data_IF_916247580034
#
_entry.id   IF_916247580034
#
_cell.length_a   1.000
_cell.length_b   1.000
_cell.length_c   1.000
_cell.angle_alpha   90.00
_cell.angle_beta   90.00
_cell.angle_gamma   90.00
#
_symmetry.space_group_name_H-M   'P 1'
#
loop_
_entity.id
_entity.type
_entity.pdbx_description
1 polymer ?
#
# COMPACT_ATOMS: atom_id res chain seq x y z
N UNK A 1 -26.03 -9.16 -4.07
CA UNK A 1 -24.46 -9.42 -3.38
C UNK A 1 -24.94 -10.62 -2.84
N UNK A 2 -23.32 -11.67 -2.45
CA UNK A 2 -23.36 -12.52 -1.37
C UNK A 2 -23.75 -12.46 0.12
N UNK A 3 -24.74 -13.23 1.07
CA UNK A 3 -24.17 -12.98 2.29
C UNK A 3 -23.27 -12.81 3.02
N UNK A 4 -22.29 -13.12 2.89
CA UNK A 4 -20.93 -12.89 3.38
C UNK A 4 -20.17 -11.53 2.79
N UNK A 5 -20.91 -11.04 1.89
CA UNK A 5 -20.44 -9.47 1.72
C UNK A 5 -21.08 -8.71 1.88
N UNK A 6 -22.52 -9.06 1.98
CA UNK A 6 -23.36 -8.38 3.36
C UNK A 6 -22.64 -8.48 4.80
N UNK A 7 -22.55 -9.23 5.52
CA UNK A 7 -21.53 -9.61 6.07
C UNK A 7 -20.01 -8.60 6.60
N UNK A 8 -20.01 -8.71 5.60
CA UNK A 8 -18.30 -7.71 5.58
C UNK A 8 -18.64 -6.50 5.35
N UNK A 9 -19.44 -6.15 4.99
CA UNK A 9 -20.13 -4.70 5.22
C UNK A 9 -20.46 -4.30 6.15
N UNK A 10 -21.30 -4.59 6.89
CA UNK A 10 -21.67 -4.80 8.81
C UNK A 10 -20.49 -4.82 9.23
N UNK A 11 -19.86 -5.48 9.20
CA UNK A 11 -18.58 -5.31 9.94
C UNK A 11 -17.65 -4.59 10.22
N UNK A 12 -17.25 -4.16 9.15
CA UNK A 12 -16.58 -3.11 8.21
C UNK A 12 -17.14 -1.90 8.65
N UNK A 13 -18.51 -1.73 8.62
CA UNK A 13 -19.13 -0.13 9.26
C UNK A 13 -18.96 -0.06 10.54
N UNK A 14 -19.54 -1.49 11.59
CA UNK A 14 -19.50 -1.42 12.86
C UNK A 14 -17.10 -1.17 13.41
N UNK A 15 -16.79 -1.65 12.03
CA UNK A 15 -15.64 -1.30 12.76
C UNK A 15 -14.93 0.15 12.54
N UNK A 16 -15.39 0.86 11.37
CA UNK A 16 -15.31 3.21 11.36
C UNK A 16 -16.38 3.42 12.52
N UNK A 17 -17.32 2.93 13.03
CA UNK A 17 -18.62 3.16 14.60
C UNK A 17 -17.39 3.55 15.52
N UNK A 18 -16.70 2.34 15.85
CA UNK A 18 -16.15 1.93 16.95
C UNK A 18 -14.91 3.06 17.18
N UNK A 19 -14.32 3.18 15.97
CA UNK A 19 -12.94 3.74 15.75
C UNK A 19 -13.53 5.47 15.86
N UNK A 20 -14.01 5.43 15.35
CA UNK A 20 -14.69 6.91 15.49
C UNK A 20 -15.15 7.63 16.86
N UNK A 21 -15.80 6.71 17.41
CA UNK A 21 -16.45 6.53 18.55
C UNK A 21 -15.11 6.53 19.94
N UNK A 22 -13.96 5.62 19.54
CA UNK A 22 -12.76 5.71 20.76
C UNK A 22 -11.66 6.40 20.17
N UNK A 23 -12.10 7.48 19.28
CA UNK A 23 -11.09 8.51 18.78
C UNK A 23 -10.27 7.75 18.06
N UNK A 24 -9.72 6.88 17.28
CA UNK A 24 -8.76 6.36 16.90
C UNK A 24 -8.17 6.66 15.40
N UNK A 25 -7.38 6.39 14.95
CA UNK A 25 -6.30 6.99 13.90
C UNK A 25 -7.17 6.63 12.52
N UNK A 26 -7.59 7.17 11.51
CA UNK A 26 -8.14 6.75 10.38
C UNK A 26 -9.62 5.93 10.17
N UNK A 27 -10.52 5.85 10.65
CA UNK A 27 -11.40 5.41 10.95
C UNK A 27 -11.63 4.71 9.98
N UNK A 28 -11.51 4.94 8.45
CA UNK A 28 -12.39 4.24 7.72
C UNK A 28 -10.81 3.38 6.99
N UNK A 29 -9.86 3.78 7.53
CA UNK A 29 -8.85 2.26 6.89
C UNK A 29 -8.65 0.97 8.08
N UNK A 30 -8.65 1.70 9.40
CA UNK A 30 -7.80 0.64 10.23
C UNK A 30 -9.41 0.31 10.95
N UNK A 31 -10.63 0.64 10.71
CA UNK A 31 -11.94 0.47 11.59
C UNK A 31 -12.46 -1.06 10.75
N UNK A 32 -12.59 -1.04 9.96
CA UNK A 32 -12.83 -2.17 8.64
C UNK A 32 -11.45 -2.63 8.46
N UNK A 33 -10.19 -2.66 8.81
CA UNK A 33 -9.60 -3.55 8.64
C UNK A 33 -9.48 -4.72 9.99
N UNK A 34 -9.36 -3.70 11.08
CA UNK A 34 -9.92 -4.58 12.73
C UNK A 34 -10.56 -5.14 12.97
N UNK A 35 -11.98 -4.72 12.07
CA UNK A 35 -13.37 -5.24 12.30
C UNK A 35 -13.39 -6.76 11.78
N UNK A 36 -13.16 -6.28 10.54
CA UNK A 36 -12.75 -7.85 9.77
C UNK A 36 -11.45 -8.86 10.24
N UNK A 37 -10.52 -8.59 10.34
CA UNK A 37 -9.47 -9.34 11.25
C UNK A 37 -10.39 -10.01 12.16
N UNK A 38 -10.93 -9.25 13.19
CA UNK A 38 -11.11 -9.79 14.23
C UNK A 38 -12.26 -10.94 14.15
N UNK A 39 -12.99 -10.46 13.59
CA UNK A 39 -14.19 -11.51 12.79
C UNK A 39 -13.90 -12.39 12.01
N UNK A 40 -12.84 -12.73 11.26
CA UNK A 40 -12.42 -13.02 10.35
C UNK A 40 -11.31 -14.52 11.47
N UNK A 41 -10.62 -14.13 12.49
CA UNK A 41 -10.18 -14.71 13.71
C UNK A 41 -11.24 -15.79 14.44
N UNK A 42 -12.57 -14.36 14.61
CA UNK A 42 -13.45 -15.73 15.37
C UNK A 42 -14.20 -16.42 14.29
N UNK A 43 -13.73 -17.30 13.59
CA UNK A 43 -14.40 -17.80 12.40
C UNK A 43 -15.26 -17.44 11.34
N UNK A 44 -15.98 -15.88 11.23
CA UNK A 44 -16.39 -15.60 10.22
C UNK A 44 -16.58 -15.46 8.88
N UNK A 45 -17.30 -16.10 8.33
CA UNK A 45 -16.97 -16.36 6.59
C UNK A 45 -17.21 -15.15 5.88
N UNK A 46 -16.21 -14.20 6.03
CA UNK A 46 -16.28 -13.10 5.37
C UNK A 46 -15.83 -12.98 3.58
N UNK A 47 -16.61 -12.21 2.87
CA UNK A 47 -15.98 -12.45 1.47
C UNK A 47 -15.30 -10.97 1.03
N UNK A 48 -14.26 -10.96 0.02
CA UNK A 48 -14.35 -9.60 -0.29
C UNK A 48 -14.74 -9.71 -1.64
N UNK A 49 -14.85 -8.31 -1.88
CA UNK A 49 -15.45 -7.01 -2.61
C UNK A 49 -15.20 -7.41 -4.21
N UNK A 50 -14.10 -7.83 -4.58
CA UNK A 50 -14.60 -8.69 -6.04
C UNK A 50 -13.78 -7.50 -6.65
N UNK A 51 -14.53 -6.98 -7.86
CA UNK A 51 -14.31 -6.37 -8.57
C UNK A 51 -14.17 -4.53 -8.16
N UNK A 52 -15.07 -4.53 -7.16
CA UNK A 52 -15.11 -3.39 -6.09
C UNK A 52 -13.29 -2.67 -5.94
N UNK A 53 -12.90 -4.13 -5.10
CA UNK A 53 -11.61 -3.42 -4.84
C UNK A 53 -10.35 -2.40 -5.56
N UNK A 54 -10.30 -3.18 -6.69
CA UNK A 54 -9.15 -2.43 -7.59
C UNK A 54 -10.25 -1.02 -8.01
N UNK A 55 -11.46 -1.30 -8.73
CA UNK A 55 -12.47 0.23 -8.63
C UNK A 55 -11.88 1.35 -7.74
N UNK A 56 -11.57 0.65 -6.51
CA UNK A 56 -11.77 1.87 -5.31
C UNK A 56 -9.74 2.25 -4.91
N UNK A 57 -9.26 1.67 -5.70
CA UNK A 57 -7.70 1.67 -6.15
C UNK A 57 -7.26 2.84 -6.77
N UNK A 58 -7.98 3.04 -8.12
CA UNK A 58 -8.39 4.02 -8.83
C UNK A 58 -8.58 4.92 -8.08
N UNK A 59 -9.61 5.44 -7.71
CA UNK A 59 -9.28 6.90 -6.58
C UNK A 59 -7.99 7.36 -6.23
N UNK A 60 -6.95 6.30 -5.28
CA UNK A 60 -6.02 6.52 -4.87
C UNK A 60 -5.10 6.69 -6.19
N UNK A 61 -5.09 6.05 -7.54
CA UNK A 61 -4.20 6.21 -8.56
C UNK A 61 -4.67 8.18 -8.99
N UNK A 62 -5.55 8.10 -9.09
CA UNK A 62 -6.09 9.56 -9.77
C UNK A 62 -5.81 10.84 -8.44
N UNK A 63 -5.78 10.29 -7.14
CA UNK A 63 -4.90 10.96 -5.64
C UNK A 63 -3.41 11.41 -5.96
N UNK A 64 -2.72 10.52 -6.62
CA UNK A 64 -1.49 10.87 -6.47
C UNK A 64 -1.49 10.98 -8.15
N UNK A 65 -1.90 11.16 -8.93
CA UNK A 65 -1.55 11.78 -10.19
C UNK A 65 -2.45 13.26 -10.12
N UNK A 66 -2.59 13.89 -9.07
CA UNK A 66 -3.02 15.15 -8.96
C UNK A 66 -2.15 15.96 -8.16
N UNK A 67 -1.05 15.22 -7.22
CA UNK A 67 0.13 15.34 -7.03
C UNK A 67 1.13 15.68 -8.07
N UNK A 68 0.98 15.38 -9.39
CA UNK A 68 2.19 15.77 -10.56
C UNK A 68 2.17 16.69 -11.14
N UNK A 69 2.51 17.63 -10.46
CA UNK A 69 1.79 19.27 -11.08
C UNK A 69 3.61 19.48 -11.71
N UNK A 70 3.86 20.87 -12.58
CA UNK A 70 4.85 21.53 -12.95
C UNK A 70 5.49 21.98 -11.96
N UNK A 71 5.40 22.22 -10.88
CA UNK A 71 6.06 22.33 -9.78
C UNK A 71 6.75 21.21 -9.15
N UNK A 72 6.19 19.91 -9.28
CA UNK A 72 6.46 19.20 -8.40
C UNK A 72 7.41 18.22 -9.42
N UNK A 73 7.05 18.24 -10.62
CA UNK A 73 8.14 17.98 -11.77
C UNK A 73 9.82 19.04 -12.07
N UNK A 74 9.38 19.80 -11.77
CA UNK A 74 10.80 21.21 -11.46
C UNK A 74 11.27 20.71 -10.40
N UNK A 75 11.11 19.52 -9.07
CA UNK A 75 11.82 19.21 -7.88
C UNK A 75 12.10 18.09 -8.13
N UNK A 76 12.16 17.46 -9.08
CA UNK A 76 12.21 16.00 -9.09
C UNK A 76 13.89 15.96 -9.20
N UNK A 77 14.94 16.61 -9.70
CA UNK A 77 16.38 16.85 -9.18
C UNK A 77 16.62 16.34 -7.43
N UNK A 78 15.62 17.29 -6.98
CA UNK A 78 15.96 17.34 -5.12
C UNK A 78 15.47 15.86 -4.87
N UNK A 79 14.86 15.31 -5.34
CA UNK A 79 14.03 13.98 -5.04
C UNK A 79 15.06 12.92 -5.14
N UNK A 80 15.84 13.01 -6.63
CA UNK A 80 16.71 11.87 -7.09
C UNK A 80 17.62 11.07 -6.23
N UNK A 81 18.28 12.05 -5.24
CA UNK A 81 19.53 11.68 -4.72
C UNK A 81 18.99 10.72 -3.63
N UNK A 82 17.78 10.83 -3.43
CA UNK A 82 16.98 9.88 -1.93
C UNK A 82 16.41 8.82 -3.01
N UNK A 83 15.83 8.63 -4.13
CA UNK A 83 15.01 7.85 -5.04
C UNK A 83 16.54 6.69 -5.35
N UNK A 84 17.35 7.35 -5.42
CA UNK A 84 18.93 6.51 -5.77
C UNK A 84 19.15 5.64 -4.88
N UNK A 85 18.81 5.95 -3.78
CA UNK A 85 19.42 4.47 -2.63
C UNK A 85 17.77 3.31 -2.22
N UNK A 86 16.79 3.63 -3.11
CA UNK A 86 15.74 2.71 -3.25
C UNK A 86 16.37 1.06 -3.91
N UNK A 87 17.57 1.26 -5.03
CA UNK A 87 17.75 0.20 -5.35
C UNK A 87 18.54 -0.81 -4.32
N UNK A 88 19.82 -0.14 -3.50
CA UNK A 88 20.25 -0.38 -2.21
C UNK A 88 19.21 -1.19 -1.51
N UNK A 89 18.47 0.12 -1.11
CA UNK A 89 17.48 -0.34 0.12
C UNK A 89 16.77 -1.81 -0.48
N UNK A 90 16.16 -2.42 -1.37
CA UNK A 90 15.49 -3.21 -2.09
C UNK A 90 16.31 -4.31 -2.22
N UNK A 91 18.27 -4.29 -2.70
CA UNK A 91 19.12 -5.33 -2.32
C UNK A 91 19.15 -5.45 -0.88
N UNK A 92 19.44 -4.73 0.25
CA UNK A 92 19.64 -5.22 1.27
C UNK A 92 17.87 -5.61 2.20
N UNK A 93 16.78 -5.56 1.75
CA UNK A 93 15.69 -6.02 1.72
C UNK A 93 15.68 -7.82 1.86
N UNK A 94 16.17 -8.09 0.53
CA UNK A 94 15.84 -9.01 -0.43
C UNK A 94 17.01 -10.21 0.50
N UNK A 95 18.08 -9.78 0.49
CA UNK A 95 19.61 -10.32 1.63
C UNK A 95 19.17 -10.23 2.69
N UNK A 96 18.88 -9.89 3.09
CA UNK A 96 17.70 -9.79 4.74
C UNK A 96 16.95 -11.06 4.59
N UNK A 97 15.99 -10.58 3.86
CA UNK A 97 14.17 -11.70 3.76
C UNK A 97 14.71 -12.96 3.43
N UNK A 98 15.14 -13.12 2.52
CA UNK A 98 15.46 -14.72 1.62
C UNK A 98 16.15 -15.56 2.76
N UNK A 99 17.04 -15.13 3.44
CA UNK A 99 17.82 -16.21 4.28
C UNK A 99 16.60 -16.05 5.65
N UNK A 100 16.09 -15.20 5.87
CA UNK A 100 15.18 -15.47 7.20
C UNK A 100 14.15 -15.87 6.81
N UNK A 101 13.33 -16.36 5.53
CA UNK A 101 12.42 -17.10 5.25
C UNK A 101 12.76 -18.63 5.09
N UNK A 102 14.14 -18.29 4.47
CA UNK A 102 14.30 -19.46 3.70
C UNK A 102 15.04 -20.65 4.96
N UNK A 103 15.71 -19.76 6.04
CA UNK A 103 16.84 -20.45 7.29
C UNK A 103 15.99 -20.67 8.55
N UNK A 104 15.31 -19.35 8.44
CA UNK A 104 14.55 -19.00 9.96
C UNK A 104 13.77 -19.75 9.76
N UNK A 105 12.29 -19.62 8.77
CA UNK A 105 11.59 -20.00 8.94
C UNK A 105 11.20 -21.23 8.31
N UNK A 106 12.10 -21.85 7.45
CA UNK A 106 12.09 -22.70 6.82
C UNK A 106 11.53 -23.05 5.34
N UNK A 107 10.86 -22.22 4.69
CA UNK A 107 9.89 -21.85 3.67
C UNK A 107 10.86 -22.49 2.47
N UNK A 108 9.79 -22.92 1.67
CA UNK A 108 10.36 -23.35 0.07
C UNK A 108 11.38 -21.90 -0.47
N UNK A 109 12.12 -22.35 -1.52
CA UNK A 109 12.67 -21.05 -2.27
C UNK A 109 12.02 -20.13 -2.60
N UNK A 110 10.63 -20.58 -3.64
CA UNK A 110 10.16 -19.55 -4.36
C UNK A 110 9.14 -18.87 -3.46
N UNK A 111 8.13 -19.75 -2.22
CA UNK A 111 8.03 -19.14 -1.15
C UNK A 111 8.63 -17.87 -0.36
N UNK A 112 9.89 -18.53 -0.22
CA UNK A 112 10.92 -17.44 0.54
C UNK A 112 11.40 -16.37 0.22
N UNK A 113 11.75 -16.74 -1.59
CA UNK A 113 12.61 -15.73 -2.28
C UNK A 113 10.84 -14.37 -2.11
N UNK A 114 9.90 -14.95 -2.83
CA UNK A 114 8.88 -13.67 -3.20
C UNK A 114 7.91 -12.63 -1.74
N UNK A 115 8.23 -13.27 -0.99
CA UNK A 115 7.45 -12.76 0.22
C UNK A 115 8.73 -11.84 1.26
N UNK A 116 9.86 -12.34 0.66
CA UNK A 116 11.07 -11.48 0.97
C UNK A 116 11.30 -9.99 -0.01
N UNK A 117 10.45 -9.78 -0.93
CA UNK A 117 10.74 -9.03 -1.93
C UNK A 117 10.03 -8.11 -1.92
N UNK A 118 10.08 -6.56 -1.46
CA UNK A 118 8.93 -5.75 -0.81
C UNK A 118 8.40 -5.22 -2.61
N UNK A 119 7.31 -5.77 -3.11
CA UNK A 119 6.98 -5.66 -3.88
C UNK A 119 5.24 -5.34 -3.87
N UNK A 120 4.15 -5.31 -5.21
CA UNK A 120 2.90 -5.42 -4.54
C UNK A 120 2.50 -6.64 -4.72
N UNK A 121 1.75 -6.90 -3.73
CA UNK A 121 0.66 -7.64 -3.16
C UNK A 121 0.85 -8.91 -4.10
N UNK A 122 -0.03 -8.49 -5.31
CA UNK A 122 -0.91 -9.36 -5.97
C UNK A 122 0.48 -9.74 -7.28
N UNK A 123 1.22 -9.20 -7.24
CA UNK A 123 2.04 -9.30 -8.54
C UNK A 123 3.18 -10.51 -7.36
N UNK A 124 3.58 -10.81 -6.21
CA UNK A 124 4.64 -11.48 -6.10
C UNK A 124 3.60 -12.76 -5.72
N UNK A 125 2.51 -12.82 -5.43
CA UNK A 125 1.81 -13.81 -4.97
C UNK A 125 1.56 -14.84 -6.76
N UNK A 126 1.56 -13.74 -7.40
CA UNK A 126 1.37 -14.58 -9.16
C UNK A 126 2.80 -14.85 -9.78
N UNK A 127 4.13 -14.49 -8.88
CA UNK A 127 5.37 -15.22 -9.73
C UNK A 127 5.72 -15.90 -8.89
N UNK A 128 4.72 -15.92 -7.62
CA UNK A 128 5.35 -17.18 -6.36
C UNK A 128 4.81 -18.24 -7.01
N UNK A 129 3.49 -18.39 -7.34
CA UNK A 129 2.38 -19.61 -7.88
C UNK A 129 3.32 -19.81 -9.11
N UNK A 130 3.75 -19.05 -10.23
CA UNK A 130 4.09 -19.25 -11.59
C UNK A 130 5.46 -20.49 -10.81
N UNK A 131 6.42 -19.72 -9.87
CA UNK A 131 7.57 -20.24 -9.49
C UNK A 131 7.57 -21.57 -8.63
N UNK A 132 5.82 -22.28 -8.13
CA UNK A 132 5.56 -23.38 -7.22
C UNK A 132 5.83 -22.99 -6.13
N UNK A 133 5.31 -21.87 -5.55
CA UNK A 133 5.22 -21.47 -3.95
C UNK A 133 4.01 -21.13 -3.68
N UNK A 134 4.56 -21.12 -1.99
CA UNK A 134 2.59 -21.68 -1.17
C UNK A 134 2.35 -20.21 -1.42
N UNK A 135 1.18 -20.05 -2.19
CA UNK A 135 0.20 -18.38 -2.49
C UNK A 135 -0.36 -18.68 -1.15
N UNK A 136 -0.65 -19.13 -0.11
CA UNK A 136 -1.43 -19.19 1.08
C UNK A 136 -0.23 -18.43 1.88
N UNK A 137 0.30 -18.84 2.16
CA UNK A 137 2.02 -18.79 3.18
C UNK A 137 1.79 -17.11 2.84
N UNK A 138 2.68 -16.65 1.31
CA UNK A 138 2.61 -15.39 1.06
C UNK A 138 1.59 -14.82 1.19
N UNK A 139 0.68 -15.03 0.81
CA UNK A 139 -0.39 -14.01 0.89
C UNK A 139 -0.42 -13.62 2.36
N UNK A 140 -0.48 -14.57 3.39
CA UNK A 140 -0.58 -14.14 4.85
C UNK A 140 0.80 -13.28 5.10
N UNK A 141 2.07 -13.60 5.05
CA UNK A 141 2.96 -12.82 4.97
C UNK A 141 2.62 -11.54 4.55
N UNK A 142 2.80 -11.18 3.17
CA UNK A 142 2.27 -9.80 2.96
C UNK A 142 1.14 -9.03 3.34
N UNK A 143 -0.30 -9.65 3.86
CA UNK A 143 -1.08 -9.37 4.36
C UNK A 143 -0.43 -8.39 5.46
N UNK A 144 -0.26 -9.44 6.65
CA UNK A 144 0.67 -9.57 7.97
C UNK A 144 1.56 -7.84 7.78
N UNK A 145 2.04 -7.71 6.62
CA UNK A 145 2.98 -6.63 6.43
C UNK A 145 2.10 -5.04 6.47
N UNK A 146 1.39 -5.61 5.54
CA UNK A 146 0.61 -4.26 5.23
C UNK A 146 -0.32 -4.03 6.55
N UNK A 147 -0.95 -5.08 7.36
CA UNK A 147 -1.70 -4.82 8.78
C UNK A 147 -0.76 -4.04 9.84
N UNK A 148 0.01 -4.55 9.86
CA UNK A 148 1.58 -4.37 10.93
C UNK A 148 2.44 -2.94 10.69
N UNK A 149 2.39 -2.45 9.24
CA UNK A 149 2.73 -1.30 9.03
C UNK A 149 1.82 -0.34 9.05
N UNK A 150 0.68 -0.41 8.57
CA UNK A 150 -0.56 0.63 8.29
C UNK A 150 -1.25 0.49 9.72
N UNK A 151 -1.27 -0.08 10.88
CA UNK A 151 -1.83 -0.23 12.56
C UNK A 151 -0.63 0.82 13.22
N UNK A 152 0.91 0.49 12.93
CA UNK A 152 1.34 1.32 13.66
C UNK A 152 2.00 2.58 13.38
N UNK A 153 2.07 2.89 11.65
CA UNK A 153 2.91 4.34 11.87
C UNK A 153 1.80 5.35 11.71
N UNK A 154 0.16 4.92 11.75
CA UNK A 154 -0.31 6.43 12.11
C UNK A 154 -0.45 6.79 13.68
N UNK A 155 0.02 6.01 14.41
CA UNK A 155 0.33 5.76 15.44
C UNK A 155 1.44 6.24 16.55
N UNK A 156 2.61 6.15 15.56
CA UNK A 156 4.12 6.71 15.45
C UNK A 156 3.66 8.74 14.93
N UNK A 157 2.70 8.30 14.03
CA UNK A 157 2.83 9.86 13.51
C UNK A 157 1.86 10.87 14.45
N UNK A 158 0.65 10.16 14.90
CA UNK A 158 0.19 11.04 16.13
C UNK A 158 1.10 11.12 17.45
N UNK A 159 1.86 10.06 17.76
CA UNK A 159 2.92 9.72 19.28
C UNK A 159 3.79 11.02 18.98
N UNK A 160 4.99 10.79 18.24
CA UNK A 160 6.63 11.24 18.08
C UNK A 160 6.00 12.46 17.02
N UNK A 161 4.99 12.58 16.05
CA UNK A 161 5.04 13.54 15.73
C UNK A 161 4.29 14.94 15.93
N UNK A 162 3.19 14.43 16.64
CA UNK A 162 2.21 15.01 16.69
C UNK A 162 0.82 15.33 16.58
N UNK A 163 0.66 14.56 15.20
CA UNK A 163 -0.11 15.25 14.06
C UNK A 163 -1.72 14.84 13.94
N UNK A 164 -2.35 15.36 14.04
CA UNK A 164 -3.86 15.66 14.37
C UNK A 164 -4.13 14.89 12.44
N UNK A 165 -4.50 13.48 12.95
CA UNK A 165 -5.02 12.62 11.36
C UNK A 165 -6.58 12.82 11.32
N UNK A 166 -7.34 14.01 12.29
CA UNK A 166 -8.69 13.63 11.50
C UNK A 166 -9.04 14.85 10.76
N UNK A 167 -8.23 15.30 10.27
CA UNK A 167 -8.61 16.23 9.07
C UNK A 167 -8.48 15.35 8.26
N UNK A 168 -9.48 16.14 7.31
CA UNK A 168 -10.20 15.06 6.37
C UNK A 168 -9.16 15.24 5.01
N UNK A 169 -8.90 13.93 4.71
CA UNK A 169 -7.74 13.71 3.49
C UNK A 169 -7.80 14.56 1.56
N UNK A 170 -8.80 15.21 1.93
CA UNK A 170 -9.79 16.21 0.56
C UNK A 170 -10.98 17.15 1.09
N UNK A 171 -11.22 17.68 0.31
CA UNK A 171 -12.16 18.48 0.30
C UNK A 171 -13.16 18.10 0.18
N UNK A 172 -14.69 18.53 0.45
CA UNK A 172 -15.70 18.12 0.36
C UNK A 172 -16.53 18.41 -1.52
N UNK A 173 -17.28 16.97 -1.76
CA UNK A 173 -16.93 17.02 -2.83
C UNK A 173 -18.20 18.25 -3.86
N UNK A 174 -18.58 19.19 -3.03
CA UNK A 174 -19.65 20.47 -3.53
C UNK A 174 -18.55 21.32 -3.87
N UNK A 175 -17.08 21.03 -3.20
CA UNK A 175 -16.22 22.35 -3.39
C UNK A 175 -15.25 21.94 -4.80
N UNK A 176 -15.53 20.70 -5.12
CA UNK A 176 -14.97 20.09 -6.30
C UNK A 176 -15.40 20.88 -8.15
N UNK A 177 -15.20 21.26 -8.43
CA UNK A 177 -15.86 21.62 -10.03
C UNK A 177 -16.25 20.15 -10.56
N UNK A 178 -17.30 20.22 -10.91
CA UNK A 178 -18.00 19.17 -11.81
C UNK A 178 -17.43 18.63 -12.98
N UNK A 179 -16.59 19.57 -13.30
CA UNK A 179 -16.23 18.77 -14.78
C UNK A 179 -14.64 18.38 -14.22
N UNK A 180 -14.17 19.06 -13.29
CA UNK A 180 -12.84 18.22 -12.65
C UNK A 180 -13.29 16.86 -12.35
N UNK A 181 -14.64 16.37 -11.58
CA UNK A 181 -15.06 15.35 -11.23
C UNK A 181 -14.95 14.54 -12.27
N UNK A 182 -15.93 14.62 -13.34
CA UNK A 182 -15.76 14.32 -14.55
C UNK A 182 -14.41 13.41 -15.13
N UNK A 183 -13.42 14.52 -15.54
CA UNK A 183 -12.02 14.36 -15.70
C UNK A 183 -11.70 13.32 -14.72
N UNK A 184 -11.84 12.99 -13.72
CA UNK A 184 -11.07 12.36 -12.33
C UNK A 184 -11.69 11.11 -12.56
N UNK A 185 -13.17 10.95 -12.75
CA UNK A 185 -13.90 9.45 -13.49
C UNK A 185 -13.17 9.12 -14.53
N UNK A 186 -13.41 9.89 -15.72
CA UNK A 186 -12.88 9.75 -17.07
C UNK A 186 -11.62 9.10 -16.88
N UNK A 187 -10.44 9.59 -15.99
CA UNK A 187 -9.04 9.16 -15.77
C UNK A 187 -8.86 8.00 -14.65
N UNK A 188 -9.85 7.58 -13.67
CA UNK A 188 -9.42 7.11 -13.18
C UNK A 188 -10.60 5.43 -13.81
N UNK A 189 -11.10 5.70 -14.85
CA UNK A 189 -11.38 4.22 -15.55
C UNK A 189 -11.11 3.73 -16.85
N UNK A 190 -10.87 5.25 -17.65
CA UNK A 190 -9.86 5.12 -18.75
C UNK A 190 -8.76 5.02 -18.34
N UNK A 191 -7.85 4.91 -17.40
CA UNK A 191 -6.71 4.96 -17.23
C UNK A 191 -6.31 3.80 -16.58
N UNK A 192 -7.63 2.88 -16.03
CA UNK A 192 -7.28 1.45 -15.32
C UNK A 192 -7.75 0.63 -16.68
N UNK A 193 -8.71 0.63 -17.18
CA UNK A 193 -8.70 -0.11 -18.84
C UNK A 193 -7.68 -0.09 -19.43
N UNK A 194 -6.81 1.09 -19.90
CA UNK A 194 -5.82 1.22 -20.54
C UNK A 194 -4.76 0.80 -20.40
N UNK A 195 -4.39 0.82 -18.81
CA UNK A 195 -3.55 -0.33 -18.06
C UNK A 195 -3.64 -0.90 -18.47
N UNK A 196 -4.68 -1.92 -18.24
CA UNK A 196 -5.01 -3.28 -18.33
C UNK A 196 -4.59 -3.38 -19.63
N UNK A 197 -4.66 -2.73 -20.55
CA UNK A 197 -4.58 -3.12 -21.90
C UNK A 197 -3.52 -3.29 -22.59
N UNK A 198 -2.39 -2.48 -21.38
CA UNK A 198 -0.86 -2.45 -22.18
C UNK A 198 -0.36 -3.75 -21.01
N UNK A 199 -0.97 -4.27 -20.30
CA UNK A 199 -0.45 -4.80 -18.51
C UNK A 199 0.61 -4.22 -18.29
N UNK A 200 0.12 -3.16 -17.53
CA UNK A 200 0.86 -2.45 -16.92
C UNK A 200 0.38 -3.27 -15.32
N UNK A 201 1.52 -3.31 -14.90
CA UNK A 201 1.89 -3.83 -13.21
C UNK A 201 0.91 -2.80 -12.48
N UNK A 202 0.47 -3.05 -11.41
CA UNK A 202 -0.58 -1.97 -10.99
C UNK A 202 -1.71 -1.33 -11.32
N UNK A 203 -2.25 -1.92 -12.42
CA UNK A 203 -2.72 -0.73 -13.39
C UNK A 203 -4.03 -0.16 -13.04
N UNK A 204 -5.01 -0.77 -11.66
CA UNK A 204 -5.88 -0.07 -10.75
C UNK A 204 -5.41 1.33 -10.15
N UNK A 205 -3.76 1.42 -9.88
CA UNK A 205 -3.36 2.47 -8.98
C UNK A 205 -2.60 3.38 -10.09
N UNK A 206 -1.64 2.52 -11.25
CA UNK A 206 -0.84 3.26 -11.90
C UNK A 206 -1.43 3.88 -13.27
N UNK A 207 -2.65 3.10 -14.00
CA UNK A 207 -2.81 3.70 -14.84
C UNK A 207 -3.80 5.18 -14.68
N UNK A 208 -4.43 4.97 -13.77
CA UNK A 208 -4.94 6.19 -13.10
C UNK A 208 -4.45 7.47 -13.12
N UNK A 209 -3.16 7.11 -12.33
CA UNK A 209 -2.22 7.67 -12.01
C UNK A 209 -1.20 8.37 -13.17
N UNK A 210 -1.28 7.91 -13.78
CA UNK A 210 -0.52 8.61 -15.48
C UNK A 210 -1.62 9.47 -16.58
N UNK A 211 -2.98 8.78 -16.01
CA UNK A 211 -3.84 9.54 -16.79
C UNK A 211 -4.22 10.81 -16.28
N UNK A 212 -4.61 10.84 -14.71
CA UNK A 212 -4.72 12.52 -14.13
C UNK A 212 -3.08 13.18 -14.12
N UNK A 213 -1.98 12.41 -14.00
CA UNK A 213 -0.93 13.25 -13.98
C UNK A 213 -0.35 14.14 -15.56
N UNK A 214 -0.85 13.21 -16.58
CA UNK A 214 -1.36 13.96 -18.03
C UNK A 214 -2.23 15.54 -17.43
N UNK A 215 -3.20 14.89 -17.03
CA UNK A 215 -4.52 15.96 -17.04
C UNK A 215 -3.96 17.38 -16.07
N UNK A 216 -3.40 16.95 -14.82
CA UNK A 216 -3.00 17.85 -13.84
C UNK A 216 -1.89 18.44 -14.45
N UNK A 217 -0.73 18.11 -15.21
CA UNK A 217 0.24 18.92 -15.97
C UNK A 217 -0.40 20.03 -17.15
N UNK A 218 -0.88 19.52 -17.92
CA UNK A 218 -2.12 20.49 -18.64
C UNK A 218 -3.26 21.19 -18.09
N UNK A 219 -3.12 21.35 -16.68
CA UNK A 219 -3.60 22.31 -15.87
C UNK A 219 -5.21 21.89 -15.62
N UNK A 220 -5.47 21.25 -16.50
CA UNK A 220 -7.36 20.27 -16.35
C UNK A 220 -7.73 19.80 -15.45
N UNK A 221 -6.38 19.62 -14.24
CA UNK A 221 -7.00 19.14 -12.91
C UNK A 221 -6.49 19.69 -12.10
N UNK A 222 -7.21 20.49 -10.90
CA UNK A 222 -6.01 21.00 -10.00
C UNK A 222 -6.41 20.69 -8.57
N UNK A 223 -7.54 20.42 -8.73
CA UNK A 223 -7.86 19.85 -7.41
C UNK A 223 -7.82 17.68 -7.19
N UNK A 224 -7.66 17.72 -5.74
CA UNK A 224 -7.76 16.44 -5.55
C UNK A 224 -8.70 16.00 -5.68
N UNK A 225 -9.36 14.58 -5.61
CA UNK A 225 -10.62 13.86 -5.48
C UNK A 225 -11.18 14.09 -3.87
N UNK A 226 -12.25 14.28 -3.99
CA UNK A 226 -13.23 14.79 -2.95
C UNK A 226 -12.88 13.70 -1.46
N UNK A 227 -13.41 14.26 -0.35
CA UNK A 227 -12.86 13.69 0.71
C UNK A 227 -13.57 12.17 0.86
N UNK A 228 -15.11 12.27 0.32
CA UNK A 228 -15.30 11.19 0.60
C UNK A 228 -15.41 9.85 -0.45
N UNK A 229 -14.62 10.11 -1.53
CA UNK A 229 -14.16 9.25 -2.71
C UNK A 229 -12.89 8.84 -1.93
N UNK A 230 -12.11 9.60 -1.30
CA UNK A 230 -10.59 8.81 -0.64
C UNK A 230 -11.39 7.86 0.76
N UNK A 231 -12.21 8.31 1.31
CA UNK A 231 -12.89 7.79 2.89
C UNK A 231 -13.41 6.28 2.46
N UNK A 232 -14.36 6.76 0.92
CA UNK A 232 -14.66 5.15 0.18
C UNK A 232 -13.48 3.99 -0.20
N UNK A 233 -12.14 4.74 -0.34
CA UNK A 233 -10.79 4.28 -0.48
C UNK A 233 -10.62 3.49 0.11
N UNK A 234 -10.41 3.93 1.53
CA UNK A 234 -9.93 3.76 3.08
C UNK A 234 -10.76 2.11 3.20
N UNK A 235 -11.97 2.58 2.81
CA UNK A 235 -13.12 1.43 3.75
C UNK A 235 -12.90 0.43 2.91
N UNK A 236 -12.83 0.17 1.97
CA UNK A 236 -12.81 -0.75 0.87
C UNK A 236 -11.48 -1.65 0.71
N UNK A 237 -10.33 -1.09 0.73
CA UNK A 237 -9.03 -1.27 1.47
C UNK A 237 -8.48 -1.88 2.85
N UNK A 238 -9.47 -1.56 3.81
CA UNK A 238 -8.79 -2.01 5.10
C UNK A 238 -9.80 -2.99 5.42
N UNK A 239 -10.97 -3.28 4.63
CA UNK A 239 -12.24 -4.35 5.09
C UNK A 239 -10.69 -5.74 4.18
N UNK A 240 -10.56 -5.30 2.45
CA UNK A 240 -9.92 -6.37 1.93
C UNK A 240 -8.46 -6.63 2.69
N UNK A 241 -7.70 -6.04 3.52
CA UNK A 241 -6.69 -6.79 4.12
C UNK A 241 -7.37 -7.39 5.17
N UNK A 242 -8.00 -6.94 6.14
CA UNK A 242 -8.69 -7.93 7.39
C UNK A 242 -9.53 -9.47 6.72
N UNK A 243 -10.12 -9.15 5.83
CA UNK A 243 -10.53 -10.31 5.05
C UNK A 243 -9.60 -11.44 4.45
N UNK A 244 -8.22 -11.17 4.07
CA UNK A 244 -7.35 -12.01 4.15
C UNK A 244 -6.95 -13.55 5.01
N UNK A 245 -7.62 -13.05 6.37
CA UNK A 245 -7.48 -14.08 7.39
C UNK A 245 -8.51 -14.70 7.85
N UNK A 246 -9.22 -15.16 6.75
CA UNK A 246 -10.88 -15.64 6.89
C UNK A 246 -10.19 -17.14 7.07
N UNK A 247 -10.86 -18.14 7.49
CA UNK A 247 -10.05 -19.58 7.39
C UNK A 247 -8.95 -19.93 8.20
N UNK A 248 -8.43 -19.01 8.62
CA UNK A 248 -6.77 -19.21 8.98
C UNK A 248 -7.00 -19.92 10.12
N UNK A 249 -5.72 -21.11 10.29
CA UNK A 249 -5.87 -22.17 10.95
C UNK A 249 -4.92 -21.47 12.38
N UNK A 250 -5.05 -22.11 13.42
CA UNK A 250 -3.90 -21.89 14.83
C UNK A 250 -2.77 -21.90 13.67
N UNK A 251 -2.07 -22.99 13.24
CA UNK A 251 -0.70 -23.44 12.01
C UNK A 251 -0.55 -22.15 11.61
N UNK A 252 -1.06 -21.53 10.65
CA UNK A 252 -0.91 -20.35 10.05
C UNK A 252 -0.51 -18.98 10.87
N UNK A 253 -1.32 -18.98 11.74
CA UNK A 253 -0.91 -17.84 13.10
C UNK A 253 0.28 -18.21 13.49
N UNK A 254 0.59 -19.20 13.93
CA UNK A 254 1.45 -19.20 14.46
C UNK A 254 3.09 -19.53 13.96
N UNK A 255 2.64 -19.42 12.37
CA UNK A 255 4.05 -19.77 11.68
C UNK A 255 3.99 -18.52 10.33
N UNK A 256 3.05 -18.90 9.78
CA UNK A 256 3.23 -17.26 8.66
C UNK A 256 2.99 -15.97 9.09
N UNK A 257 1.73 -15.93 10.03
CA UNK A 257 1.62 -14.67 10.85
C UNK A 257 3.10 -14.45 11.34
N UNK A 258 3.50 -15.01 12.39
CA UNK A 258 4.66 -14.69 13.24
C UNK A 258 6.18 -14.68 12.21
N UNK A 259 6.30 -15.00 11.44
CA UNK A 259 7.23 -14.98 10.23
C UNK A 259 6.91 -13.36 9.46
N UNK A 260 5.31 -13.46 9.39
CA UNK A 260 5.35 -11.77 8.52
C UNK A 260 5.29 -10.56 10.03
N UNK A 261 5.08 -10.75 10.78
CA UNK A 261 5.34 -10.18 12.04
C UNK A 261 7.68 -9.71 12.14
N UNK A 262 7.93 -11.04 12.33
CA UNK A 262 8.97 -10.89 12.77
C UNK A 262 9.60 -10.09 11.51
N UNK A 263 9.61 -10.07 9.78
CA UNK A 263 10.12 -9.53 8.75
C UNK A 263 9.77 -8.27 8.91
N UNK A 264 8.42 -7.77 9.33
CA UNK A 264 7.74 -6.42 9.25
C UNK A 264 9.20 -5.83 10.34
N UNK A 265 9.66 -6.31 11.80
CA UNK A 265 10.52 -5.90 12.60
C UNK A 265 11.96 -5.34 11.88
N UNK A 266 12.37 -6.43 10.84
CA UNK A 266 13.76 -6.67 10.13
C UNK A 266 13.40 -5.77 9.43
N UNK A 267 12.17 -5.44 8.67
CA UNK A 267 12.20 -4.42 7.50
C UNK A 267 11.80 -3.19 8.27
N UNK A 268 10.98 -2.94 9.05
CA UNK A 268 11.63 -1.30 10.06
C UNK A 268 12.81 -0.70 10.29
N UNK A 269 13.28 -2.11 10.68
CA UNK A 269 14.78 -1.19 11.27
C UNK A 269 15.62 -0.90 10.18
N UNK A 270 15.64 -1.86 8.58
CA UNK A 270 15.98 -1.44 7.71
C UNK A 270 15.78 0.03 7.30
N UNK A 271 13.71 0.01 7.03
CA UNK A 271 13.63 1.08 6.69
C UNK A 271 13.93 2.65 7.68
N UNK A 272 13.98 2.43 8.97
CA UNK A 272 14.18 3.33 9.96
C UNK A 272 15.81 3.83 9.81
N UNK A 273 16.94 2.78 9.07
CA UNK A 273 18.47 3.20 9.04
C UNK A 273 18.07 4.41 7.43
N UNK A 274 17.49 3.75 6.21
CA UNK A 274 17.53 4.81 5.03
C UNK A 274 17.19 5.92 5.81
N UNK A 275 15.48 5.92 6.30
CA UNK A 275 14.98 6.98 6.42
C UNK A 275 15.65 8.00 7.44
N UNK A 276 16.36 7.71 8.44
CA UNK A 276 17.85 8.24 9.11
C UNK A 276 18.15 8.52 8.85
N UNK A 277 19.38 8.49 7.79
CA UNK A 277 20.47 8.49 6.65
C UNK A 277 19.87 9.99 5.51
N UNK A 278 18.74 9.97 4.80
CA UNK A 278 18.26 10.73 4.21
C UNK A 278 17.72 11.91 5.32
N UNK A 279 17.45 11.97 6.09
CA UNK A 279 16.74 12.98 6.86
C UNK A 279 18.05 13.31 7.64
N UNK A 280 19.49 13.06 7.80
CA UNK A 280 20.49 14.01 8.53
C UNK A 280 21.39 13.97 7.72
N UNK A 281 21.45 14.27 6.09
CA UNK A 281 21.96 14.49 4.93
C UNK A 281 20.56 15.34 4.66
N UNK A 282 19.89 16.08 5.44
CA UNK A 282 19.43 17.25 4.74
C UNK A 282 18.61 17.25 3.38
N UNK A 283 18.32 16.39 2.80
CA UNK A 283 17.31 15.92 1.97
C UNK A 283 15.96 16.39 1.57
N UNK A 284 15.69 15.73 2.64
CA UNK A 284 13.93 16.35 3.18
C UNK A 284 13.34 15.73 4.60
N UNK A 285 12.51 16.76 5.19
CA UNK A 285 11.61 16.43 6.21
C UNK A 285 11.48 15.23 6.35
N UNK A 286 12.02 14.82 8.26
CA UNK A 286 12.40 13.50 8.65
C UNK A 286 10.69 12.64 8.54
N UNK A 287 10.08 13.22 8.14
CA UNK A 287 8.52 12.60 8.17
C UNK A 287 8.51 12.27 6.45
N UNK A 288 8.99 12.50 5.66
CA UNK A 288 8.66 12.61 4.38
C UNK A 288 9.47 11.19 4.25
N UNK A 289 10.82 11.61 4.73
CA UNK A 289 12.16 10.33 4.88
C UNK A 289 11.31 9.10 4.93
N UNK A 290 10.77 8.76 6.08
CA UNK A 290 10.49 7.99 7.24
C UNK A 290 8.94 7.22 6.14
N UNK A 291 8.22 8.16 5.66
CA UNK A 291 6.85 7.64 5.12
C UNK A 291 7.31 7.48 3.85
N UNK A 292 8.50 7.65 2.98
CA UNK A 292 9.07 6.97 1.69
C UNK A 292 9.72 5.80 1.91
N UNK A 293 10.63 5.52 2.61
CA UNK A 293 11.14 3.95 3.16
C UNK A 293 10.26 2.95 3.99
N UNK A 294 9.13 3.44 4.34
CA UNK A 294 7.99 2.43 5.23
C UNK A 294 7.74 1.39 4.23
N UNK A 295 8.03 0.21 4.42
CA UNK A 295 7.57 -0.75 4.14
C UNK A 295 6.25 -1.28 3.71
N UNK A 296 5.07 -0.25 3.64
CA UNK A 296 4.06 -0.26 3.52
C UNK A 296 3.73 -1.21 2.24
N UNK A 297 2.01 -1.49 1.62
CA UNK A 297 1.94 -0.96 0.39
C UNK A 297 1.50 0.00 0.07
N UNK A 298 1.70 0.06 -1.55
CA UNK A 298 1.18 0.89 -2.62
C UNK A 298 0.43 2.44 -2.04
N UNK A 299 -0.84 1.01 -2.11
CA UNK A 299 -2.23 1.84 -1.84
C UNK A 299 -2.19 2.41 -0.30
N UNK A 300 -1.78 1.84 0.50
CA UNK A 300 -1.86 2.46 2.04
C UNK A 300 -0.92 3.55 2.03
N UNK A 301 0.49 3.45 1.59
CA UNK A 301 0.95 4.37 2.02
C UNK A 301 0.50 5.55 1.29
N UNK A 302 -0.19 5.76 0.09
CA UNK A 302 -0.78 7.32 -0.37
C UNK A 302 -1.15 7.69 0.59
N UNK A 303 -2.75 6.44 1.33
CA UNK A 303 -3.10 7.47 1.75
C UNK A 303 -2.85 8.34 3.05
N UNK A 304 -1.75 7.26 3.87
CA UNK A 304 -0.94 7.89 4.97
C UNK A 304 -0.05 9.49 4.88
N UNK A 305 0.32 9.22 3.48
CA UNK A 305 0.86 10.35 3.16
C UNK A 305 -0.04 11.39 2.87
N UNK A 306 -1.22 11.02 2.34
CA UNK A 306 -2.45 12.47 2.33
C UNK A 306 -2.35 12.75 3.65
N UNK A 307 -2.92 11.86 4.47
CA UNK A 307 -3.54 12.40 5.62
C UNK A 307 -2.32 12.94 6.91
N UNK A 308 -0.96 12.73 6.54
CA UNK A 308 0.07 12.95 7.39
C UNK A 308 0.01 14.25 6.92
N UNK A 309 -0.21 15.29 5.48
CA UNK A 309 0.29 16.02 5.39
C UNK A 309 1.68 15.96 4.48
N UNK A 310 2.17 15.16 4.24
CA UNK A 310 3.24 14.68 4.01
C UNK A 310 3.74 14.59 2.39
N UNK A 311 4.67 15.46 1.74
CA UNK A 311 5.20 15.02 0.13
C UNK A 311 4.58 14.17 -0.67
N UNK A 312 3.38 14.03 -0.99
CA UNK A 312 3.06 12.83 -1.59
C UNK A 312 3.90 12.55 -2.55
N UNK A 313 4.33 13.33 -3.38
CA UNK A 313 5.28 13.13 -4.90
C UNK A 313 6.00 12.49 -4.61
N UNK A 314 7.19 12.63 -3.35
CA UNK A 314 8.16 12.45 -2.72
C UNK A 314 8.21 10.92 -2.55
N UNK A 315 7.16 11.02 -1.47
CA UNK A 315 6.74 9.57 -1.00
C UNK A 315 6.57 8.35 -2.11
N UNK A 316 5.35 8.60 -2.76
CA UNK A 316 5.29 7.62 -4.47
C UNK A 316 6.23 7.23 -4.89
N UNK A 317 7.69 8.37 -5.49
CA UNK A 317 7.78 8.33 -6.52
C UNK A 317 9.44 7.27 -5.95
N UNK A 318 9.58 6.88 -4.65
CA UNK A 318 10.10 6.12 -3.97
C UNK A 318 9.40 4.38 -4.01
N UNK A 319 8.54 4.72 -3.68
CA UNK A 319 7.54 3.47 -3.63
C UNK A 319 6.75 3.14 -5.32
N UNK A 320 7.12 3.38 -6.35
CA UNK A 320 7.04 3.30 -7.48
C UNK A 320 8.07 2.70 -8.26
N UNK A 321 9.56 3.56 -8.21
CA UNK A 321 10.63 2.84 -8.18
C UNK A 321 11.07 2.23 -7.69
N UNK A 322 10.63 1.53 -6.25
CA UNK A 322 10.78 0.43 -5.07
C UNK A 322 10.39 -0.76 -6.12
N UNK A 323 8.89 -0.59 -6.88
CA UNK A 323 8.18 -1.42 -7.33
C UNK A 323 8.37 -2.02 -8.89
N UNK A 324 8.75 -1.18 -9.49
CA UNK A 324 9.11 -1.03 -10.59
C UNK A 324 10.54 -2.42 -10.61
N UNK A 325 11.52 -1.37 -9.49
CA UNK A 325 12.55 -2.10 -9.87
C UNK A 325 12.17 -3.73 -9.00
N UNK A 326 11.34 -3.60 -8.17
CA UNK A 326 10.96 -5.93 -7.59
C UNK A 326 10.64 -6.57 -8.84
N UNK A 327 9.48 -5.47 -9.57
CA UNK A 327 8.72 -6.44 -10.49
C UNK A 327 9.66 -6.90 -11.77
N UNK A 328 10.05 -5.71 -12.14
CA UNK A 328 11.63 -6.32 -13.69
C UNK A 328 12.66 -7.39 -13.11
N UNK A 329 12.82 -7.00 -11.53
CA UNK A 329 14.57 -7.59 -11.75
C UNK A 329 13.85 -8.95 -10.52
N UNK A 330 13.18 -9.14 -9.81
CA UNK A 330 12.74 -10.23 -9.12
C UNK A 330 12.87 -11.35 -9.49
N UNK A 331 11.86 -11.76 -10.71
CA UNK A 331 11.85 -13.00 -11.92
C UNK A 331 13.37 -13.10 -12.25
N UNK A 332 13.68 -12.00 -12.82
CA UNK A 332 15.24 -12.23 -13.38
C UNK A 332 16.06 -13.03 -12.06
N UNK A 333 16.16 -12.59 -11.08
CA UNK A 333 16.96 -12.73 -9.90
C UNK A 333 16.38 -14.34 -9.48
N UNK A 334 15.32 -14.59 -9.57
CA UNK A 334 14.74 -15.83 -8.84
C UNK A 334 15.54 -16.83 -9.92
N UNK A 335 15.06 -16.58 -11.15
CA UNK A 335 16.17 -17.73 -11.80
C UNK A 335 17.45 -18.11 -12.14
N UNK A 336 18.18 -16.86 -11.82
CA UNK A 336 19.53 -16.95 -11.37
C UNK A 336 19.92 -17.92 -10.07
N UNK A 337 19.17 -17.27 -9.12
CA UNK A 337 19.40 -18.04 -7.87
C UNK A 337 18.85 -19.70 -7.98
N UNK A 338 17.59 -19.64 -8.39
CA UNK A 338 17.08 -20.93 -8.03
C UNK A 338 17.54 -21.95 -9.49
N UNK A 339 18.71 -21.83 -9.85
CA UNK A 339 19.69 -23.11 -10.53
C UNK A 339 20.88 -23.76 -9.62
N UNK A 340 20.57 -23.09 -8.55
CA UNK A 340 21.76 -24.06 -7.65
C UNK A 340 20.92 -24.47 -6.59
#
# INVERSE_FOLDING_TARGET
MSRARLLTLAVSALGVVAFVWLSLPLPFLLGPMAACLIAALGGARLGGMGRVQPLMRTILGVTIGTAVTPETVGRLPEMAMSVMLVPIFVLIIGAVGYPFFRKVCGYDHPTAFYSAMPGGLQDMLVFGEEAGGNVRTMSLIHATRVLVIVSLIPILMTTVWQLDLSVPPGTDAEAVPPHELALMVAAALGGWWGGVKVKLFGASIIGPMIATGALSLAGLITHRPPAEAILAAQFFIGLAVGTKYVGITTRELRVDVTAGVGYCLLLALIAFGFAEAVALAGITDPLNAFLAFAPGGQSEMAIIAIIAGADLAFVIMHHLMRVILVITLAPIANRWLGKG
#
